data_IF_451922453010
#
_entry.id   IF_451922453010
#
_cell.length_a   1.000
_cell.length_b   1.000
_cell.length_c   1.000
_cell.angle_alpha   90.00
_cell.angle_beta   90.00
_cell.angle_gamma   90.00
#
_symmetry.space_group_name_H-M   'P 1'
#
loop_
_entity.id
_entity.type
_entity.pdbx_description
1 polymer ?
#
# COMPACT_ATOMS: atom_id res chain seq x y z
N UNK A 1 17.77 -1.94 14.99
CA UNK A 1 17.38 -2.65 13.24
C UNK A 1 16.09 -2.75 13.66
N UNK A 2 15.29 -2.57 12.69
CA UNK A 2 13.98 -1.97 12.56
C UNK A 2 13.71 -2.86 10.97
N UNK A 3 13.48 -4.05 10.95
CA UNK A 3 13.30 -4.58 9.57
C UNK A 3 11.81 -3.43 8.95
N UNK A 4 12.58 -3.12 7.99
CA UNK A 4 11.61 -2.18 7.26
C UNK A 4 9.83 -2.49 7.09
N UNK A 5 10.16 -4.21 6.20
CA UNK A 5 8.63 -4.95 6.90
C UNK A 5 7.70 -4.72 7.82
N UNK A 6 8.51 -4.34 8.94
CA UNK A 6 7.60 -4.63 10.38
C UNK A 6 6.87 -3.30 10.50
N UNK A 7 7.85 -2.32 9.83
CA UNK A 7 7.11 -0.91 9.81
C UNK A 7 5.80 -0.90 8.59
N UNK A 8 5.94 -1.65 7.89
CA UNK A 8 5.01 -2.01 6.81
C UNK A 8 3.45 -2.68 7.48
N UNK A 9 3.65 -2.96 8.76
CA UNK A 9 2.49 -3.59 9.23
C UNK A 9 1.92 -4.85 8.29
N UNK A 10 0.85 -4.54 8.12
CA UNK A 10 0.07 -5.81 7.00
C UNK A 10 0.32 -5.25 5.55
N UNK A 11 0.45 -4.34 4.83
CA UNK A 11 1.00 -4.27 3.66
C UNK A 11 2.23 -5.46 3.91
N UNK A 12 3.35 -4.88 5.10
CA UNK A 12 4.74 -5.69 4.92
C UNK A 12 4.34 -7.45 5.26
N UNK A 13 3.14 -7.72 5.52
CA UNK A 13 2.29 -9.41 6.08
C UNK A 13 2.26 -9.50 4.31
N UNK A 14 1.61 -8.61 3.57
CA UNK A 14 1.31 -9.11 2.53
C UNK A 14 2.73 -9.24 1.29
N UNK A 15 3.89 -8.60 1.62
CA UNK A 15 4.52 -8.48 0.82
C UNK A 15 6.34 -9.57 1.37
N UNK A 16 5.70 -10.50 1.99
CA UNK A 16 6.47 -11.73 2.67
C UNK A 16 6.71 -12.42 1.56
N UNK A 17 6.12 -12.65 0.50
CA UNK A 17 6.23 -13.52 -0.44
C UNK A 17 5.97 -12.65 -1.98
N UNK A 18 6.42 -13.20 -3.32
CA UNK A 18 6.02 -12.62 -4.11
C UNK A 18 4.56 -12.11 -4.38
N UNK A 19 4.51 -10.90 -4.92
CA UNK A 19 2.80 -10.01 -4.69
C UNK A 19 2.68 -9.49 -5.75
N UNK A 20 1.95 -9.26 -6.36
CA UNK A 20 1.37 -8.06 -7.35
C UNK A 20 0.38 -7.23 -6.38
N UNK A 21 0.41 -5.85 -6.60
CA UNK A 21 -0.38 -4.95 -6.13
C UNK A 21 -1.34 -4.57 -7.03
N UNK A 22 -2.47 -4.32 -7.25
CA UNK A 22 -3.82 -3.65 -7.89
C UNK A 22 -4.48 -2.66 -7.10
N UNK A 23 -4.25 -1.37 -6.80
CA UNK A 23 -4.96 -0.45 -5.94
C UNK A 23 -6.11 0.30 -6.81
N UNK A 24 -6.89 0.11 -6.00
CA UNK A 24 -8.05 0.93 -7.24
C UNK A 24 -8.76 2.46 -6.67
N UNK A 25 -8.98 3.37 -6.83
CA UNK A 25 -9.22 4.35 -6.39
C UNK A 25 -11.09 4.75 -6.11
N UNK A 26 -11.69 3.39 -7.43
CA UNK A 26 -13.05 3.79 -6.80
C UNK A 26 -13.38 2.01 -6.67
N UNK A 27 -14.40 1.92 -6.05
CA UNK A 27 -14.81 0.62 -6.15
C UNK A 27 -14.42 -0.35 -7.35
N UNK A 28 -13.82 -1.40 -7.03
CA UNK A 28 -13.50 -2.02 -8.30
C UNK A 28 -14.71 -3.13 -8.57
N UNK A 29 -14.39 -3.20 -9.81
CA UNK A 29 -16.28 -3.75 -10.75
C UNK A 29 -15.28 -5.13 -11.05
N UNK A 30 -16.26 -6.24 -11.46
CA UNK A 30 -16.42 -7.51 -11.85
C UNK A 30 -15.38 -8.23 -12.87
N UNK A 31 -15.38 -7.27 -13.85
CA UNK A 31 -14.63 -6.68 -14.54
C UNK A 31 -13.01 -6.52 -14.78
N UNK A 32 -13.01 -5.48 -13.64
CA UNK A 32 -11.41 -5.22 -13.17
C UNK A 32 -10.74 -6.61 -12.18
N UNK A 33 -11.71 -6.94 -11.38
CA UNK A 33 -11.34 -8.28 -10.92
C UNK A 33 -10.58 -9.11 -11.73
N UNK A 34 -11.71 -9.74 -12.93
CA UNK A 34 -11.17 -10.19 -13.65
C UNK A 34 -9.76 -9.95 -14.50
N UNK A 35 -9.80 -8.56 -15.34
CA UNK A 35 -8.62 -7.98 -15.50
C UNK A 35 -6.95 -8.21 -14.69
N UNK A 36 -7.25 -8.15 -13.61
CA UNK A 36 -6.18 -8.19 -12.36
C UNK A 36 -5.97 -9.69 -12.37
N UNK A 37 -6.88 -10.58 -12.90
CA UNK A 37 -6.59 -12.17 -12.50
C UNK A 37 -6.30 -12.34 -13.85
N UNK A 38 -6.42 -12.33 -14.81
CA UNK A 38 -5.60 -12.12 -16.34
C UNK A 38 -4.33 -11.83 -16.25
N UNK A 39 -3.63 -10.46 -15.72
CA UNK A 39 -2.82 -9.46 -15.44
C UNK A 39 -1.31 -10.91 -14.31
N UNK A 40 -2.32 -11.46 -13.52
CA UNK A 40 -1.93 -12.86 -12.21
C UNK A 40 -1.18 -13.69 -13.51
N UNK A 41 -2.08 -14.48 -14.14
CA UNK A 41 -2.07 -15.52 -15.05
C UNK A 41 -0.90 -15.29 -16.27
N UNK A 42 -0.53 -14.17 -16.73
CA UNK A 42 -0.15 -13.79 -17.92
C UNK A 42 1.57 -13.99 -16.96
N UNK A 43 1.55 -13.53 -16.25
CA UNK A 43 3.03 -13.21 -14.77
C UNK A 43 2.93 -14.60 -14.57
N UNK A 44 2.48 -15.57 -14.24
CA UNK A 44 2.23 -16.92 -13.85
C UNK A 44 3.01 -18.02 -15.16
N UNK A 45 2.12 -17.52 -16.32
CA UNK A 45 2.63 -17.71 -17.79
C UNK A 45 3.94 -17.93 -18.13
N UNK A 46 4.36 -16.54 -17.83
CA UNK A 46 5.64 -16.19 -18.15
C UNK A 46 7.01 -16.75 -17.13
N UNK A 47 6.32 -16.93 -15.64
CA UNK A 47 7.63 -17.78 -14.67
C UNK A 47 7.46 -19.25 -15.59
N UNK A 48 6.51 -19.57 -15.85
CA UNK A 48 6.26 -21.21 -16.01
C UNK A 48 7.00 -21.73 -17.50
N UNK A 49 7.24 -20.74 -18.41
CA UNK A 49 7.77 -20.58 -19.68
C UNK A 49 9.33 -20.50 -19.36
N UNK A 50 9.86 -19.71 -18.45
CA UNK A 50 11.21 -19.61 -18.17
C UNK A 50 11.39 -20.60 -17.16
N UNK A 51 10.99 -21.35 -16.26
CA UNK A 51 11.12 -22.31 -15.73
C UNK A 51 11.52 -23.65 -16.80
N UNK A 52 10.19 -23.95 -17.90
CA UNK A 52 10.35 -25.07 -18.54
C UNK A 52 11.33 -24.78 -19.79
N UNK A 53 12.00 -23.64 -20.10
CA UNK A 53 13.03 -23.26 -20.45
C UNK A 53 14.58 -23.82 -19.96
N UNK A 54 14.84 -23.59 -18.98
CA UNK A 54 16.04 -24.22 -17.72
C UNK A 54 15.60 -25.50 -17.38
N UNK A 55 14.56 -26.38 -17.82
CA UNK A 55 14.58 -27.18 -17.14
C UNK A 55 13.64 -27.62 -15.42
N UNK A 56 13.46 -26.81 -14.69
CA UNK A 56 13.89 -26.41 -13.77
C UNK A 56 12.36 -26.59 -13.25
N UNK A 57 11.74 -26.95 -11.99
CA UNK A 57 10.20 -27.24 -11.55
C UNK A 57 10.28 -25.05 -11.36
N UNK A 58 8.92 -24.83 -11.23
CA UNK A 58 8.45 -23.72 -10.05
C UNK A 58 8.03 -24.20 -8.97
N UNK A 59 8.22 -23.62 -7.93
CA UNK A 59 7.75 -23.95 -6.60
C UNK A 59 6.47 -22.54 -6.85
N UNK A 60 5.94 -23.12 -5.92
CA UNK A 60 4.47 -22.69 -5.58
C UNK A 60 5.28 -21.02 -4.68
N UNK A 61 6.50 -21.03 -3.89
CA UNK A 61 6.42 -20.22 -3.22
C UNK A 61 7.01 -18.75 -4.41
N UNK A 62 6.82 -19.00 -5.57
CA UNK A 62 7.43 -18.18 -6.88
C UNK A 62 6.70 -17.61 -7.31
N UNK A 63 5.46 -18.04 -7.55
CA UNK A 63 4.20 -17.66 -8.13
C UNK A 63 3.48 -16.27 -7.54
N UNK A 64 3.29 -15.11 -7.67
CA UNK A 64 2.84 -14.09 -6.88
C UNK A 64 1.44 -14.12 -6.46
N UNK A 65 1.44 -13.87 -5.32
CA UNK A 65 0.08 -13.61 -4.58
C UNK A 65 -0.66 -11.91 -5.34
N UNK A 66 -1.96 -12.03 -5.76
CA UNK A 66 -2.61 -10.96 -6.37
C UNK A 66 -3.14 -10.10 -4.68
N UNK A 67 -2.94 -8.99 -4.83
CA UNK A 67 -3.70 -7.83 -4.02
C UNK A 67 -4.62 -6.98 -4.47
N UNK A 68 -5.74 -7.50 -4.40
CA UNK A 68 -6.75 -6.03 -5.05
C UNK A 68 -7.14 -5.00 -3.82
N UNK A 69 -6.67 -3.81 -4.24
CA UNK A 69 -6.63 -3.28 -2.90
C UNK A 69 -8.33 -2.14 -3.63
N UNK A 70 -8.99 -1.91 -2.80
CA UNK A 70 -10.41 -1.34 -3.43
C UNK A 70 -10.68 -0.64 -2.02
N UNK A 71 -11.39 1.09 -2.16
CA UNK A 71 -11.79 1.54 -1.31
C UNK A 71 -13.20 0.48 -0.30
N UNK A 72 -14.08 0.34 -1.21
CA UNK A 72 -15.36 -0.55 -0.78
C UNK A 72 -15.48 -1.50 -1.95
N UNK A 73 -16.48 -2.55 -1.11
CA UNK A 73 -16.56 -4.04 -2.00
C UNK A 73 -17.98 -4.08 -1.68
N UNK A 74 -19.41 -4.60 -2.49
CA UNK A 74 -19.96 -5.07 -1.94
C UNK A 74 -20.51 -6.70 -1.56
N UNK A 75 -21.01 -7.12 -1.12
CA UNK A 75 -21.56 -8.07 -0.45
C UNK A 75 -21.65 -8.86 -1.91
N UNK A 76 -22.55 -8.49 -2.65
CA UNK A 76 -22.83 -9.33 -3.84
C UNK A 76 -21.67 -9.25 -4.86
N UNK A 77 -20.69 -8.50 -4.93
CA UNK A 77 -19.46 -8.66 -5.61
C UNK A 77 -18.53 -9.75 -4.99
N UNK A 78 -17.63 -9.76 -3.80
CA UNK A 78 -17.43 -10.57 -2.68
C UNK A 78 -17.73 -11.62 -3.34
N UNK A 79 -19.04 -12.34 -2.99
CA UNK A 79 -19.87 -13.05 -2.90
C UNK A 79 -19.89 -13.91 -4.40
N UNK A 80 -20.05 -13.01 -5.36
CA UNK A 80 -19.59 -13.30 -6.96
C UNK A 80 -18.31 -14.11 -7.14
N UNK A 81 -17.28 -13.56 -6.19
CA UNK A 81 -15.82 -14.27 -7.13
C UNK A 81 -15.79 -15.33 -5.48
N UNK A 82 -16.73 -15.66 -4.52
CA UNK A 82 -16.45 -16.92 -3.81
C UNK A 82 -15.44 -15.91 -2.38
N UNK A 83 -15.39 -15.18 -2.62
CA UNK A 83 -14.30 -14.13 -1.69
C UNK A 83 -14.10 -14.73 0.01
N UNK A 84 -13.92 -14.97 0.51
CA UNK A 84 -14.02 -15.12 1.92
C UNK A 84 -12.95 -14.53 2.93
N UNK A 85 -13.35 -14.34 4.29
CA UNK A 85 -12.83 -13.81 5.06
C UNK A 85 -11.66 -14.77 5.98
N UNK A 86 -10.52 -14.25 6.16
CA UNK A 86 -9.62 -15.16 6.88
C UNK A 86 -9.66 -14.33 8.27
N UNK A 87 -10.69 -14.48 9.43
CA UNK A 87 -10.25 -13.36 10.28
C UNK A 87 -9.01 -13.28 11.48
N UNK A 88 -9.10 -15.11 11.50
CA UNK A 88 -8.20 -15.44 12.65
C UNK A 88 -6.53 -15.21 11.68
N UNK A 89 -6.19 -15.19 10.65
CA UNK A 89 -4.81 -14.69 10.23
C UNK A 89 -5.01 -13.08 9.71
N UNK A 90 -5.98 -12.78 9.09
CA UNK A 90 -5.62 -11.27 8.57
C UNK A 90 -6.61 -10.51 9.01
N UNK A 91 -7.63 -10.80 9.77
CA UNK A 91 -8.43 -10.01 10.15
C UNK A 91 -9.39 -9.81 9.12
N UNK A 92 -10.36 -8.01 9.83
CA UNK A 92 -11.61 -7.56 9.32
C UNK A 92 -10.86 -6.96 7.66
N UNK A 93 -11.53 -7.44 6.63
CA UNK A 93 -11.34 -6.48 5.12
C UNK A 93 -10.51 -6.85 3.97
N UNK A 94 -10.10 -8.27 4.60
CA UNK A 94 -9.16 -8.88 3.79
C UNK A 94 -10.06 -10.20 2.88
N UNK A 95 -10.45 -10.13 1.75
CA UNK A 95 -11.40 -11.37 1.37
C UNK A 95 -10.12 -11.99 0.42
N UNK A 96 -10.46 -13.53 0.76
CA UNK A 96 -9.14 -14.45 -0.33
C UNK A 96 -10.35 -14.97 -0.96
N UNK A 97 -9.85 -15.50 -2.39
CA UNK A 97 -10.53 -16.05 -3.11
C UNK A 97 -10.03 -17.34 -3.28
N UNK A 98 -10.41 -18.67 -3.54
CA UNK A 98 -10.10 -19.96 -3.76
C UNK A 98 -8.57 -20.24 -3.94
N UNK A 99 -7.80 -21.15 -3.06
CA UNK A 99 -6.40 -20.89 -3.31
C UNK A 99 -5.61 -21.01 -4.35
N UNK A 100 -6.13 -21.85 -5.11
CA UNK A 100 -5.45 -22.05 -6.48
C UNK A 100 -5.43 -20.92 -7.34
N UNK A 101 -6.23 -19.78 -7.24
CA UNK A 101 -6.54 -18.08 -7.68
C UNK A 101 -5.58 -17.52 -6.99
N UNK A 102 -5.04 -17.62 -5.54
CA UNK A 102 -3.68 -17.02 -5.56
C UNK A 102 -4.19 -15.31 -5.36
N UNK A 103 -5.20 -15.24 -4.93
CA UNK A 103 -6.34 -13.79 -4.90
C UNK A 103 -6.70 -13.10 -3.68
N UNK A 104 -6.46 -12.09 -2.98
CA UNK A 104 -7.05 -11.36 -2.23
C UNK A 104 -7.65 -9.94 -2.84
N UNK A 105 -8.67 -9.69 -1.80
CA UNK A 105 -9.52 -8.52 -2.43
C UNK A 105 -8.94 -7.76 -0.76
N UNK A 106 -8.60 -6.68 -0.91
CA UNK A 106 -8.37 -5.80 -0.18
C UNK A 106 -9.67 -4.72 -0.07
N UNK A 107 -10.58 -4.64 1.08
CA UNK A 107 -11.39 -3.66 1.60
C UNK A 107 -11.25 -2.36 2.69
N UNK A 108 -10.55 -1.80 2.12
CA UNK A 108 -9.80 -0.82 2.90
C UNK A 108 -10.79 0.05 3.84
N UNK A 109 -11.86 0.05 3.62
CA UNK A 109 -12.91 1.13 4.77
C UNK A 109 -13.18 -0.03 5.97
N UNK A 110 -12.81 -1.50 5.51
CA UNK A 110 -13.44 -2.16 6.57
C UNK A 110 -12.27 -2.59 7.55
N UNK A 111 -10.87 -1.98 7.21
CA UNK A 111 -9.76 -2.43 8.11
C UNK A 111 -9.72 -1.37 9.40
N UNK A 112 -9.54 -2.51 10.23
CA UNK A 112 -9.61 -1.43 11.65
C UNK A 112 -8.25 -0.61 11.61
N UNK A 113 -8.61 0.59 12.33
CA UNK A 113 -7.85 1.58 12.85
C UNK A 113 -6.84 1.11 13.65
N UNK A 114 -5.85 1.03 13.14
CA UNK A 114 -4.67 0.13 13.88
C UNK A 114 -3.36 1.09 13.01
N UNK A 115 -2.08 0.77 13.80
CA UNK A 115 -0.70 0.97 13.47
C UNK A 115 -0.61 -0.21 11.99
N UNK A 116 -0.63 -1.34 12.40
CA UNK A 116 -0.90 -2.54 11.28
C UNK A 116 -1.96 -2.24 9.95
N UNK A 117 -2.82 -1.38 10.03
CA UNK A 117 -3.44 -0.95 8.57
C UNK A 117 -3.13 0.05 8.17
N UNK A 118 -2.34 1.30 8.99
CA UNK A 118 -2.41 2.48 8.62
C UNK A 118 -1.77 2.76 7.17
N UNK A 119 -0.88 2.05 6.91
CA UNK A 119 -0.22 2.42 5.27
C UNK A 119 -1.73 2.19 4.35
N UNK A 120 -2.06 0.97 4.09
CA UNK A 120 -3.66 0.63 3.71
C UNK A 120 -4.68 1.59 3.25
N UNK A 121 -4.65 1.99 4.69
CA UNK A 121 -6.05 3.27 4.86
C UNK A 121 -5.35 4.78 4.30
N UNK A 122 -4.11 5.11 4.55
CA UNK A 122 -3.59 6.07 3.68
C UNK A 122 -3.71 5.74 2.17
N UNK A 123 -3.20 4.99 1.51
CA UNK A 123 -4.03 4.35 0.18
C UNK A 123 -5.54 4.61 0.12
N UNK A 124 -5.98 4.84 1.02
CA UNK A 124 -7.93 4.85 0.67
C UNK A 124 -8.55 6.28 0.34
N UNK A 125 -9.77 6.12 0.67
CA UNK A 125 -9.94 7.75 0.55
C UNK A 125 -11.03 8.33 1.07
N UNK A 126 -11.68 9.53 1.33
CA UNK A 126 -12.37 10.16 2.22
C UNK A 126 -12.09 10.21 3.52
N UNK A 127 -12.85 9.78 4.33
CA UNK A 127 -12.73 9.99 6.07
C UNK A 127 -11.85 9.10 6.19
N UNK A 128 -11.67 7.57 5.45
CA UNK A 128 -10.72 6.72 5.90
C UNK A 128 -9.12 7.03 5.87
N UNK A 129 -8.94 8.08 4.59
CA UNK A 129 -7.86 8.60 4.51
C UNK A 129 -7.58 9.63 5.32
N UNK A 130 -8.46 10.45 5.25
CA UNK A 130 -7.99 11.75 6.06
C UNK A 130 -7.91 11.29 7.64
N UNK A 131 -8.30 10.40 8.56
CA UNK A 131 -7.84 9.58 9.80
C UNK A 131 -7.20 9.25 9.78
N UNK A 132 -6.42 8.67 8.98
CA UNK A 132 -5.31 7.71 8.42
C UNK A 132 -4.38 8.74 8.42
N UNK A 133 -4.49 10.03 8.06
CA UNK A 133 -3.85 10.82 8.14
C UNK A 133 -3.61 11.32 9.38
N UNK A 134 -3.89 11.31 10.25
CA UNK A 134 -4.12 12.48 11.43
C UNK A 134 -4.04 11.27 12.42
N UNK A 135 -3.81 10.15 12.24
CA UNK A 135 -3.28 9.08 13.31
C UNK A 135 -1.79 9.22 12.51
N UNK A 136 -1.51 9.32 11.26
CA UNK A 136 0.02 9.62 10.90
C UNK A 136 0.79 10.61 11.49
N UNK A 137 -0.03 12.11 11.71
CA UNK A 137 0.38 13.43 12.33
C UNK A 137 0.78 13.11 13.91
N UNK A 138 0.09 12.11 14.49
CA UNK A 138 -0.18 12.00 15.93
C UNK A 138 0.99 11.32 15.87
N UNK A 139 1.74 10.38 14.98
CA UNK A 139 3.36 9.74 15.34
C UNK A 139 4.09 10.54 16.00
N UNK A 140 4.93 10.22 17.39
CA UNK A 140 6.25 10.28 17.30
C UNK A 140 7.36 11.11 15.76
N UNK A 141 8.30 12.54 15.72
CA UNK A 141 8.20 12.86 14.66
C UNK A 141 9.67 11.98 14.08
N UNK A 142 9.75 11.13 14.89
CA UNK A 142 11.16 10.07 14.99
C UNK A 142 10.44 8.98 14.52
N UNK A 143 9.47 8.06 14.38
CA UNK A 143 8.99 7.29 14.39
C UNK A 143 9.29 7.21 12.61
N UNK A 144 9.83 5.48 12.85
CA UNK A 144 10.57 5.38 11.24
C UNK A 144 9.77 5.25 9.95
N UNK A 145 7.91 5.16 10.54
CA UNK A 145 6.76 4.81 9.53
C UNK A 145 6.10 6.49 9.21
N UNK A 146 6.45 7.45 9.82
CA UNK A 146 5.95 8.71 9.70
C UNK A 146 7.03 9.66 8.59
N UNK A 147 8.29 9.17 8.54
CA UNK A 147 9.43 9.87 8.10
C UNK A 147 9.33 9.00 6.55
N UNK A 148 9.41 7.64 6.60
CA UNK A 148 8.85 6.91 4.90
C UNK A 148 7.35 7.42 4.48
N UNK A 149 6.55 7.49 5.02
CA UNK A 149 5.30 8.06 4.58
C UNK A 149 4.96 9.30 4.21
N UNK A 150 6.26 10.40 4.80
CA UNK A 150 6.23 11.70 4.57
C UNK A 150 6.61 11.88 3.15
N UNK A 151 8.03 10.94 2.64
CA UNK A 151 8.80 10.79 1.54
C UNK A 151 8.20 10.39 0.85
N UNK A 152 7.34 8.98 0.94
CA UNK A 152 6.43 8.26 -0.47
C UNK A 152 5.49 9.28 -0.80
N UNK A 153 4.70 10.36 0.15
CA UNK A 153 3.60 11.28 -0.48
C UNK A 153 4.36 11.96 -0.81
N UNK A 154 5.29 13.13 -0.70
CA UNK A 154 5.45 13.99 -1.25
C UNK A 154 6.72 13.25 -2.63
N UNK A 155 6.97 12.30 -3.20
CA UNK A 155 7.57 11.65 -4.35
C UNK A 155 6.02 11.54 -5.02
N UNK A 156 5.04 11.16 -4.78
CA UNK A 156 3.78 11.13 -5.18
C UNK A 156 3.30 12.40 -5.79
N UNK A 157 3.62 13.14 -4.95
CA UNK A 157 3.01 14.91 -5.23
C UNK A 157 4.59 15.37 -6.04
N UNK A 158 5.23 15.21 -6.24
CA UNK A 158 6.27 15.75 -7.51
C UNK A 158 5.96 15.06 -8.63
N UNK A 159 5.33 13.99 -8.78
CA UNK A 159 4.79 13.20 -9.90
C UNK A 159 3.39 13.45 -10.02
N UNK A 160 2.65 13.78 -9.58
CA UNK A 160 1.10 13.91 -9.64
C UNK A 160 1.22 15.77 -9.92
N UNK A 161 2.39 16.67 -9.62
CA UNK A 161 1.91 17.90 -10.31
C UNK A 161 2.70 17.80 -11.46
N UNK A 162 2.52 17.10 -12.26
CA UNK A 162 3.01 17.25 -13.75
C UNK A 162 1.93 16.64 -14.52
N UNK A 163 1.08 16.21 -13.92
CA UNK A 163 -0.48 16.02 -14.44
C UNK A 163 -1.12 16.98 -13.94
N UNK A 164 -1.98 17.56 -14.71
CA UNK A 164 -3.13 18.84 -14.59
C UNK A 164 -4.41 18.76 -14.25
N UNK A 165 -4.49 17.07 -13.96
CA UNK A 165 -5.77 17.21 -13.47
C UNK A 165 -6.16 16.40 -11.95
N UNK A 166 -5.33 16.96 -11.48
CA UNK A 166 -5.52 16.20 -9.70
C UNK A 166 -6.77 16.96 -9.27
N UNK A 167 -7.66 15.81 -9.00
CA UNK A 167 -8.91 15.44 -8.18
C UNK A 167 -8.74 16.15 -6.78
N UNK A 168 -10.18 16.99 -6.43
CA UNK A 168 -9.83 18.26 -5.05
C UNK A 168 -9.23 17.18 -4.03
N UNK A 169 -9.71 16.10 -3.84
CA UNK A 169 -9.24 15.18 -2.82
C UNK A 169 -7.67 14.49 -2.83
N UNK A 170 -7.33 14.80 -3.79
CA UNK A 170 -5.54 14.39 -3.77
C UNK A 170 -5.05 16.00 -3.44
N UNK A 171 -5.28 17.08 -3.83
CA UNK A 171 -5.48 18.35 -3.60
C UNK A 171 -5.11 18.65 -1.93
N UNK A 172 -6.24 18.18 -1.44
CA UNK A 172 -6.61 18.54 0.40
C UNK A 172 -5.73 17.87 0.90
N UNK A 173 -5.38 16.58 0.21
CA UNK A 173 -4.26 15.54 0.75
C UNK A 173 -2.45 16.03 0.61
N UNK A 174 -2.42 16.68 -0.23
CA UNK A 174 -1.41 17.43 -0.46
C UNK A 174 -1.29 18.70 0.47
N UNK A 175 -2.01 19.60 0.63
CA UNK A 175 -2.37 20.67 0.96
C UNK A 175 -1.57 20.32 2.22
N UNK A 176 -2.34 19.26 2.97
CA UNK A 176 -2.24 18.79 4.48
C UNK A 176 -0.96 18.64 5.09
N UNK A 177 0.03 17.73 3.41
CA UNK A 177 0.95 17.55 4.49
C UNK A 177 1.89 17.59 4.17
N UNK A 178 2.12 18.42 2.93
CA UNK A 178 3.49 19.56 2.61
C UNK A 178 3.99 20.15 3.67
N UNK A 179 3.26 20.74 4.84
CA UNK A 179 4.14 21.63 5.54
C UNK A 179 4.38 21.27 6.62
N UNK A 180 4.37 19.61 6.87
CA UNK A 180 4.75 18.54 8.08
C UNK A 180 6.05 18.15 7.42
N UNK A 181 6.27 17.98 6.17
CA UNK A 181 7.75 18.15 5.40
C UNK A 181 8.68 18.94 5.55
N UNK A 182 8.15 20.19 5.02
CA UNK A 182 8.77 21.93 5.01
C UNK A 182 9.34 21.53 5.84
N UNK A 183 8.91 22.02 7.48
CA UNK A 183 8.92 22.05 8.66
C UNK A 183 10.65 20.80 8.94
N UNK A 184 10.33 19.92 8.77
CA UNK A 184 11.33 18.44 8.75
C UNK A 184 12.69 18.54 8.68
N UNK A 185 12.32 19.22 6.86
CA UNK A 185 13.13 19.60 6.07
C UNK A 185 14.21 20.66 6.65
N UNK A 186 13.81 21.87 6.88
CA UNK A 186 14.28 23.01 7.71
C UNK A 186 14.78 22.26 9.03
N UNK A 187 14.49 21.64 9.80
CA UNK A 187 14.80 21.41 10.80
C UNK A 187 16.33 20.41 11.03
N UNK A 188 16.26 19.73 10.12
CA UNK A 188 17.44 18.75 9.51
C UNK A 188 18.54 19.79 8.97
N UNK A 189 18.15 20.62 8.12
CA UNK A 189 18.84 21.95 7.64
C UNK A 189 19.69 22.41 8.67
N UNK A 190 19.14 23.10 9.70
CA UNK A 190 19.37 24.00 10.81
C UNK A 190 20.37 22.86 11.67
N UNK A 191 19.67 21.78 12.08
CA UNK A 191 20.48 20.65 12.26
C UNK A 191 21.91 20.44 11.87
N UNK A 192 21.92 20.35 10.97
CA UNK A 192 23.58 20.36 9.46
C UNK A 192 24.65 21.05 9.41
N UNK A 193 23.55 22.32 9.87
CA UNK A 193 24.58 24.01 9.93
C UNK A 193 24.80 23.64 11.31
N UNK A 194 24.53 23.80 12.44
CA UNK A 194 24.80 23.75 13.44
C UNK A 194 25.78 22.52 13.68
N UNK A 195 25.61 21.50 13.27
CA UNK A 195 26.88 20.45 13.53
C UNK A 195 27.94 20.73 12.08
N UNK A 196 27.89 21.34 11.22
CA UNK A 196 29.03 21.79 10.47
C UNK A 196 29.46 23.11 11.29
N UNK A 197 29.32 23.73 12.04
CA UNK A 197 29.69 24.62 12.56
C UNK A 197 30.40 24.53 13.85
N UNK A 198 30.31 23.07 14.70
CA UNK A 198 30.81 22.79 15.48
C UNK A 198 31.83 21.60 15.06
N UNK A 199 32.35 20.64 14.01
CA UNK A 199 33.18 20.19 13.68
C UNK A 199 34.27 21.04 12.54
N UNK A 200 33.64 22.46 12.63
CA UNK A 200 34.58 23.46 11.96
C UNK A 200 35.66 24.09 12.77
N UNK A 201 35.49 23.84 13.79
CA UNK A 201 36.34 24.18 15.15
C UNK A 201 36.93 23.44 15.62
#
# INVERSE_FOLDING_TARGET
DNNPRELLGLLGKMAINPCLFEPFRNPVTATEIRTCLLKLLEVEGEINRRANRQKTNVNDGEIPRLWILTPTASSQLLEGFGAKLDEENWGKGIYFLAPSLRTAITVIHQLPPTEATLWLRILGRGKVQARAIDELESLPEDHPFRVNALELLLNLRTSLTNDQELEQEDRELIMRLSPLYTSRLQEELDAGRQQGLQQGL
#
